data_IF_993279430540
#
_entry.id   IF_993279430540
#
_cell.length_a   1.000
_cell.length_b   1.000
_cell.length_c   1.000
_cell.angle_alpha   90.00
_cell.angle_beta   90.00
_cell.angle_gamma   90.00
#
_symmetry.space_group_name_H-M   'P 1'
#
loop_
_entity.id
_entity.type
_entity.pdbx_description
1 polymer ?
#
# COMPACT_ATOMS: atom_id res chain seq x y z
N UNK A 1 -14.51 16.03 34.24
CA UNK A 1 -14.59 16.05 32.67
C UNK A 1 -14.51 15.11 31.33
N UNK A 2 -15.86 14.10 31.08
CA UNK A 2 -15.57 13.06 30.80
C UNK A 2 -14.97 12.84 29.29
N UNK A 3 -13.64 12.73 28.76
CA UNK A 3 -13.44 12.49 27.37
C UNK A 3 -14.10 11.62 27.08
N UNK A 4 -15.00 11.83 26.48
CA UNK A 4 -16.09 11.09 25.14
C UNK A 4 -15.41 10.55 24.26
N UNK A 5 -14.77 9.25 24.56
CA UNK A 5 -13.98 8.20 23.55
C UNK A 5 -15.19 8.87 21.71
N UNK A 6 -14.25 9.43 21.26
CA UNK A 6 -14.23 9.71 19.94
C UNK A 6 -14.32 8.27 18.71
N UNK A 7 -15.96 8.03 18.44
CA UNK A 7 -16.25 7.00 17.45
C UNK A 7 -14.90 6.98 16.34
N UNK A 8 -15.13 5.88 15.36
CA UNK A 8 -14.54 6.21 14.18
C UNK A 8 -15.67 7.54 13.20
N UNK A 9 -14.91 8.28 12.42
CA UNK A 9 -15.56 8.90 11.75
C UNK A 9 -14.73 10.39 10.55
N UNK A 10 -15.55 10.70 10.14
CA UNK A 10 -15.00 12.41 9.09
C UNK A 10 -14.71 12.78 10.53
N UNK A 11 -13.81 13.72 10.18
CA UNK A 11 -13.51 14.76 11.78
C UNK A 11 -12.85 15.84 10.42
N UNK A 12 -13.03 17.16 11.13
CA UNK A 12 -11.90 18.50 10.79
C UNK A 12 -10.95 18.26 11.51
N UNK A 13 -9.82 18.02 11.01
CA UNK A 13 -8.01 17.96 11.30
C UNK A 13 -7.35 19.36 10.65
N UNK A 14 -6.60 20.00 11.41
CA UNK A 14 -4.99 20.69 10.57
C UNK A 14 -4.25 19.81 9.95
N UNK A 15 -4.22 20.64 8.96
CA UNK A 15 -2.79 20.10 8.05
C UNK A 15 -2.05 21.39 8.08
N UNK A 16 -1.52 22.26 8.78
CA UNK A 16 -0.45 23.19 8.99
C UNK A 16 -1.40 24.64 8.10
N UNK A 17 -0.29 25.78 8.51
CA UNK A 17 -1.07 27.00 7.98
C UNK A 17 -2.32 27.72 8.12
N UNK A 18 -3.01 27.17 9.06
CA UNK A 18 -4.19 27.79 9.63
C UNK A 18 -5.27 26.56 8.62
N UNK A 19 -4.95 25.84 7.81
CA UNK A 19 -5.63 24.84 6.97
C UNK A 19 -6.73 23.57 7.95
N UNK A 20 -7.59 23.40 7.44
CA UNK A 20 -8.40 22.46 8.09
C UNK A 20 -8.93 21.33 6.96
N UNK A 21 -9.04 20.09 7.02
CA UNK A 21 -9.65 19.08 5.52
C UNK A 21 -10.41 18.23 6.71
N UNK A 22 -11.54 17.70 5.89
CA UNK A 22 -12.34 16.84 6.75
C UNK A 22 -11.73 15.85 6.28
N UNK A 23 -12.00 14.43 6.84
CA UNK A 23 -11.04 13.34 6.63
C UNK A 23 -11.84 12.17 7.53
N UNK A 24 -11.97 11.01 7.29
CA UNK A 24 -11.68 9.59 8.29
C UNK A 24 -10.72 9.34 8.91
N UNK A 25 -10.92 9.70 10.49
CA UNK A 25 -9.57 9.17 11.32
C UNK A 25 -10.37 7.92 12.30
N UNK A 26 -9.44 7.27 12.33
CA UNK A 26 -10.10 5.72 12.59
C UNK A 26 -9.49 5.92 13.99
N UNK A 27 -10.45 6.44 15.16
CA UNK A 27 -10.33 6.59 16.93
C UNK A 27 -9.90 5.33 17.33
N UNK A 28 -10.29 3.73 16.62
CA UNK A 28 -10.47 2.75 17.53
C UNK A 28 -9.45 1.69 17.23
N UNK A 29 -8.45 0.95 17.58
CA UNK A 29 -7.79 -0.24 17.33
C UNK A 29 -7.79 -0.81 16.10
N UNK A 30 -7.31 -0.82 14.75
CA UNK A 30 -7.31 -1.70 13.74
C UNK A 30 -6.25 -2.89 14.28
N UNK A 31 -6.89 -4.23 14.20
CA UNK A 31 -6.38 -5.65 14.46
C UNK A 31 -4.38 -5.02 13.36
N UNK A 32 -3.44 -5.00 14.57
CA UNK A 32 -2.29 -4.63 13.86
C UNK A 32 -1.99 -3.16 13.98
N UNK A 33 -2.61 -2.05 14.11
CA UNK A 33 -2.21 -1.01 13.68
C UNK A 33 -2.61 -0.53 15.13
N UNK A 34 -1.61 -0.33 16.35
CA UNK A 34 -1.41 0.05 17.71
C UNK A 34 -2.66 1.72 17.78
N UNK A 35 -3.27 1.45 18.92
CA UNK A 35 -4.15 2.34 19.32
C UNK A 35 -5.19 3.22 18.04
N UNK A 36 -5.36 4.17 18.31
CA UNK A 36 -6.50 4.98 17.71
C UNK A 36 -5.79 6.54 16.98
N UNK A 37 -6.38 7.37 16.04
CA UNK A 37 -6.30 8.22 15.76
C UNK A 37 -5.51 8.69 14.27
N UNK A 38 -5.63 7.15 13.61
CA UNK A 38 -4.99 6.95 12.60
C UNK A 38 -5.77 7.77 11.33
N UNK A 39 -5.65 8.60 10.78
CA UNK A 39 -5.78 9.35 9.69
C UNK A 39 -5.71 8.95 8.00
N UNK A 40 -6.79 8.77 7.55
CA UNK A 40 -6.65 8.06 6.27
C UNK A 40 -6.19 9.17 4.94
N UNK A 41 -5.52 8.52 4.66
CA UNK A 41 -4.49 9.08 2.78
C UNK A 41 -5.13 8.12 1.77
N UNK A 42 -5.07 7.64 1.95
CA UNK A 42 -5.29 6.73 0.27
C UNK A 42 -5.85 5.28 0.53
N UNK A 43 -7.00 4.87 -0.50
CA UNK A 43 -7.53 3.49 -0.53
C UNK A 43 -7.34 3.17 -1.65
N UNK A 44 -6.62 1.77 -2.41
CA UNK A 44 -6.44 1.35 -3.68
C UNK A 44 -7.08 -0.24 -3.49
N UNK A 45 -8.04 -0.01 -5.19
CA UNK A 45 -8.64 -1.42 -5.48
C UNK A 45 -7.29 -2.12 -6.14
N UNK A 46 -7.08 -3.16 -5.99
CA UNK A 46 -5.97 -4.15 -6.41
C UNK A 46 -6.30 -4.49 -7.44
N UNK A 47 -7.81 -4.42 -7.98
CA UNK A 47 -8.09 -4.81 -9.41
C UNK A 47 -8.30 -4.30 -10.49
N UNK A 48 -8.25 -2.74 -9.97
CA UNK A 48 -8.37 -1.70 -10.94
C UNK A 48 -6.63 -0.70 -11.19
N UNK A 49 -6.65 -0.23 -12.03
CA UNK A 49 -5.79 0.33 -12.77
C UNK A 49 -5.02 1.95 -12.12
N UNK A 50 -6.23 2.40 -11.20
CA UNK A 50 -6.49 3.91 -10.90
C UNK A 50 -4.52 4.03 -9.93
N UNK A 51 -4.39 3.62 -9.24
CA UNK A 51 -3.04 3.36 -8.50
C UNK A 51 -2.34 2.65 -9.28
N UNK A 52 -1.99 2.00 -10.12
CA UNK A 52 -0.67 1.54 -10.90
C UNK A 52 0.61 2.42 -10.59
N UNK A 53 1.58 1.68 -10.09
CA UNK A 53 3.26 2.55 -9.99
C UNK A 53 2.96 3.65 -10.67
N UNK A 54 2.99 3.40 -11.96
CA UNK A 54 3.08 4.47 -13.44
C UNK A 54 2.07 5.63 -13.30
N UNK A 55 0.86 5.57 -11.95
CA UNK A 55 -0.19 6.69 -12.18
C UNK A 55 0.38 7.74 -11.47
N UNK A 56 -0.22 8.93 -12.34
CA UNK A 56 0.09 10.45 -11.27
C UNK A 56 -0.33 10.76 -10.21
N UNK A 57 -1.95 10.16 -9.64
CA UNK A 57 -1.87 10.25 -8.89
C UNK A 57 -0.65 9.83 -7.40
N UNK A 58 0.05 9.65 -7.94
CA UNK A 58 1.63 9.12 -6.49
C UNK A 58 2.43 10.53 -6.94
N UNK A 59 2.33 11.18 -7.75
CA UNK A 59 3.11 12.42 -7.81
C UNK A 59 2.64 13.74 -7.55
N UNK A 60 1.23 14.31 -8.48
CA UNK A 60 0.41 15.43 -8.95
C UNK A 60 -0.17 15.39 -6.94
N UNK A 61 -0.39 16.95 -6.69
CA UNK A 61 -1.23 17.03 -5.30
C UNK A 61 -3.00 17.44 -5.16
N UNK A 62 -3.74 16.00 -6.07
CA UNK A 62 -4.70 16.15 -6.22
C UNK A 62 -5.61 15.02 -5.79
N UNK A 63 -6.81 15.28 -5.27
CA UNK A 63 -7.53 14.36 -4.86
C UNK A 63 -8.39 13.17 -5.64
N UNK A 64 -8.87 12.26 -5.15
CA UNK A 64 -9.65 11.09 -5.85
C UNK A 64 -10.91 10.66 -5.06
N UNK A 65 -11.97 11.05 -5.11
CA UNK A 65 -13.30 10.93 -4.59
C UNK A 65 -12.83 11.25 -2.69
N UNK A 66 -12.32 12.08 -2.98
CA UNK A 66 -12.55 12.84 -2.05
C UNK A 66 -13.66 13.13 -1.07
N UNK A 67 -14.87 13.18 -1.57
CA UNK A 67 -16.24 13.82 -1.34
C UNK A 67 -16.98 12.47 -1.65
N UNK A 68 -16.89 11.44 -1.77
CA UNK A 68 -17.58 10.68 -2.62
C UNK A 68 -18.61 10.16 -1.91
N UNK A 69 -20.08 10.28 -2.30
CA UNK A 69 -20.75 9.67 -0.70
C UNK A 69 -20.90 10.55 0.05
N UNK A 70 -20.30 11.64 0.63
CA UNK A 70 -20.32 12.39 2.14
C UNK A 70 -19.02 11.46 2.66
N UNK A 71 -18.19 10.65 2.19
CA UNK A 71 -16.80 10.37 2.54
C UNK A 71 -15.99 10.01 2.23
N UNK A 72 -14.72 11.07 3.16
CA UNK A 72 -13.91 11.34 3.29
C UNK A 72 -12.76 10.33 3.43
N UNK A 73 -12.92 8.69 3.00
CA UNK A 73 -12.13 7.66 3.36
C UNK A 73 -13.04 6.14 3.82
N UNK A 74 -12.75 5.96 4.82
CA UNK A 74 -12.98 4.83 5.62
C UNK A 74 -12.47 4.07 5.17
N UNK A 75 -12.71 2.15 6.20
CA UNK A 75 -11.94 1.42 6.05
C UNK A 75 -13.10 0.52 4.80
N UNK A 76 -13.91 0.99 3.60
CA UNK A 76 -14.70 0.57 2.99
C UNK A 76 -13.98 -0.33 1.40
N UNK A 77 -14.64 -0.36 0.44
CA UNK A 77 -13.87 -0.91 -0.43
C UNK A 77 -14.02 0.29 -1.73
N UNK A 78 -14.05 1.67 -1.76
CA UNK A 78 -14.04 2.67 -2.77
C UNK A 78 -12.88 3.28 -2.81
N UNK A 79 -11.88 3.19 -4.04
CA UNK A 79 -11.00 3.97 -4.24
C UNK A 79 -10.92 5.45 -3.72
N UNK A 80 -9.72 5.67 -2.80
CA UNK A 80 -9.91 6.99 -2.63
C UNK A 80 -8.41 7.75 -2.35
N UNK A 81 -8.07 8.68 -2.53
CA UNK A 81 -6.96 9.92 -2.23
C UNK A 81 -7.20 11.38 -1.91
N UNK A 82 -6.92 11.54 -0.71
CA UNK A 82 -7.28 12.78 0.31
C UNK A 82 -6.06 13.39 0.35
N UNK A 83 -6.74 15.04 0.74
CA UNK A 83 -5.58 16.01 0.51
C UNK A 83 -4.39 15.85 1.43
N UNK A 84 -5.02 15.15 2.71
CA UNK A 84 -3.93 14.61 3.74
C UNK A 84 -2.91 13.62 3.38
N UNK A 85 -3.01 13.40 1.88
CA UNK A 85 -1.73 12.39 1.07
C UNK A 85 -0.60 12.96 0.94
N UNK A 86 -1.01 14.79 1.00
CA UNK A 86 0.35 15.30 0.81
C UNK A 86 0.37 16.94 1.92
N UNK A 87 -0.57 16.32 2.66
CA UNK A 87 -0.80 17.91 3.76
C UNK A 87 -0.55 17.83 5.23
N UNK A 88 -0.35 16.38 5.30
CA UNK A 88 -0.16 15.69 6.98
C UNK A 88 1.04 15.31 6.87
N UNK A 89 1.61 15.77 7.72
CA UNK A 89 3.24 15.41 7.99
C UNK A 89 2.72 14.05 9.79
N UNK A 90 3.76 13.21 9.82
CA UNK A 90 3.09 11.90 10.41
C UNK A 90 4.44 11.47 10.92
N UNK A 91 4.40 10.72 12.30
CA UNK A 91 5.23 9.76 12.69
C UNK A 91 5.20 8.29 12.06
N UNK A 92 4.40 7.96 11.98
CA UNK A 92 3.91 6.42 12.17
C UNK A 92 2.93 6.26 10.74
N UNK A 93 3.03 5.09 10.44
CA UNK A 93 2.55 4.19 8.90
C UNK A 93 1.52 3.34 9.25
N UNK A 94 -0.08 3.36 9.56
CA UNK A 94 -0.93 2.38 9.56
C UNK A 94 -0.95 1.69 7.60
N UNK A 95 -0.25 0.53 7.38
CA UNK A 95 -0.33 -0.07 5.72
C UNK A 95 -1.68 -1.55 6.59
N UNK A 96 -2.78 -1.53 5.33
CA UNK A 96 -3.54 -2.48 6.06
C UNK A 96 -4.21 -3.31 4.33
N UNK A 97 -4.63 -4.35 4.51
CA UNK A 97 -5.08 -5.07 3.56
C UNK A 97 -6.37 -5.85 3.63
N UNK A 98 -7.80 -5.70 2.72
CA UNK A 98 -8.35 -7.00 2.85
C UNK A 98 -8.79 -7.16 1.65
N UNK A 99 -8.67 -8.57 2.18
CA UNK A 99 -8.61 -9.58 1.03
C UNK A 99 -9.03 -10.88 1.64
N UNK A 100 -10.04 -11.60 1.11
CA UNK A 100 -10.91 -12.71 1.53
C UNK A 100 -12.01 -12.26 2.24
N UNK A 101 -12.55 -10.80 2.50
CA UNK A 101 -13.43 -10.30 3.61
C UNK A 101 -12.76 -9.98 5.39
N UNK A 102 -11.51 -10.34 4.84
CA UNK A 102 -10.41 -9.93 6.47
C UNK A 102 -9.77 -8.84 6.65
N UNK A 103 -9.83 -7.78 6.78
CA UNK A 103 -9.01 -6.76 6.92
C UNK A 103 -7.51 -7.27 7.87
N UNK A 104 -6.46 -6.86 7.23
CA UNK A 104 -5.47 -7.33 8.21
C UNK A 104 -4.09 -6.02 7.71
N UNK A 105 -3.86 -5.72 9.37
CA UNK A 105 -3.01 -4.68 8.80
C UNK A 105 -1.79 -4.85 9.48
N UNK A 106 -0.49 -3.57 9.53
CA UNK A 106 0.24 -3.49 10.62
C UNK A 106 0.54 -1.89 10.28
N UNK A 107 1.23 -1.39 11.95
CA UNK A 107 1.57 -0.31 11.76
C UNK A 107 3.37 -0.36 12.12
N UNK A 108 4.21 0.94 11.70
CA UNK A 108 5.66 0.87 11.93
C UNK A 108 6.00 2.65 12.09
N UNK A 109 6.93 3.29 12.82
CA UNK A 109 7.59 4.33 12.97
C UNK A 109 8.29 4.79 11.73
N UNK A 110 7.66 6.05 10.47
CA UNK A 110 8.49 6.39 9.43
C UNK A 110 8.51 7.85 9.29
N UNK A 111 8.92 8.83 10.45
CA UNK A 111 8.36 9.79 9.89
C UNK A 111 8.70 10.48 9.22
N UNK A 112 7.81 11.84 8.53
CA UNK A 112 7.93 12.36 7.09
C UNK A 112 6.74 13.69 6.83
N UNK A 113 7.19 14.63 6.47
CA UNK A 113 6.13 15.61 6.17
C UNK A 113 5.16 15.67 5.24
N UNK A 114 5.21 14.38 4.90
CA UNK A 114 3.67 13.65 3.61
C UNK A 114 3.94 12.91 2.75
N UNK A 115 3.23 12.03 2.85
CA UNK A 115 3.29 10.87 1.71
C UNK A 115 3.52 10.95 0.52
N UNK A 116 3.68 12.18 -0.09
CA UNK A 116 3.60 12.68 -1.33
C UNK A 116 5.25 13.16 -1.11
N UNK A 117 5.74 13.83 -0.23
CA UNK A 117 7.27 13.73 -0.05
C UNK A 117 7.79 13.08 -0.13
N UNK A 118 7.90 11.58 0.23
CA UNK A 118 8.43 10.18 0.55
C UNK A 118 8.15 9.42 -1.09
N UNK A 119 7.15 9.90 -1.66
CA UNK A 119 6.55 8.94 -2.73
C UNK A 119 6.96 10.07 -4.29
N UNK A 120 6.53 11.21 -4.45
CA UNK A 120 6.66 12.03 -5.56
C UNK A 120 7.79 11.91 -6.26
N UNK A 121 8.91 12.19 -6.30
CA UNK A 121 10.01 11.94 -6.50
C UNK A 121 11.00 10.95 -6.54
N UNK A 122 10.38 9.79 -6.77
CA UNK A 122 10.61 8.40 -7.09
C UNK A 122 11.92 8.23 -6.49
N UNK A 123 12.36 8.41 -5.69
CA UNK A 123 13.87 7.88 -5.08
C UNK A 123 13.28 6.66 -4.14
N UNK A 124 14.17 5.76 -4.51
CA UNK A 124 13.87 4.45 -3.67
C UNK A 124 14.62 4.89 -1.72
N UNK A 125 13.51 4.26 -1.44
CA UNK A 125 13.57 4.59 0.58
C UNK A 125 13.49 3.25 0.83
N UNK A 126 14.36 2.58 1.61
CA UNK A 126 14.17 1.70 2.57
C UNK A 126 13.42 1.55 3.81
N UNK A 127 12.36 0.54 3.74
CA UNK A 127 11.30 0.60 5.09
C UNK A 127 12.59 -1.14 6.02
N UNK A 128 12.10 -0.91 7.00
CA UNK A 128 12.65 -1.77 7.94
C UNK A 128 11.99 -3.15 8.90
N UNK A 129 10.56 -2.90 8.30
CA UNK A 129 9.36 -3.80 8.13
C UNK A 129 9.53 -5.23 8.57
N UNK A 130 10.06 -5.79 7.28
CA UNK A 130 10.38 -7.60 7.55
C UNK A 130 9.59 -8.18 6.64
N UNK A 131 10.11 -9.55 6.05
CA UNK A 131 9.06 -10.03 5.21
C UNK A 131 7.73 -10.70 5.95
N UNK A 132 8.12 -11.14 7.27
CA UNK A 132 6.72 -11.69 7.52
C UNK A 132 5.68 -10.96 7.88
N UNK A 133 6.48 -9.84 8.75
CA UNK A 133 5.05 -8.38 8.42
C UNK A 133 4.58 -8.02 6.82
N UNK A 134 5.08 -7.99 6.11
CA UNK A 134 4.63 -7.66 5.31
C UNK A 134 3.36 -9.18 4.67
N UNK A 135 3.97 -10.13 4.47
CA UNK A 135 3.13 -11.33 4.01
C UNK A 135 2.02 -11.49 4.96
N UNK A 136 2.14 -11.08 6.27
CA UNK A 136 0.98 -11.17 7.28
C UNK A 136 -0.60 -10.57 6.56
N UNK A 137 -0.13 -9.72 5.36
CA UNK A 137 -1.42 -8.47 5.11
C UNK A 137 -2.49 -9.51 4.30
N UNK A 138 -1.58 -10.44 3.31
CA UNK A 138 -2.52 -11.51 2.97
C UNK A 138 -2.21 -13.17 3.47
N UNK A 139 -3.45 -13.55 3.61
CA UNK A 139 -2.98 -15.51 4.63
C UNK A 139 -2.95 -16.00 3.16
N UNK A 140 -1.77 -16.91 3.73
CA UNK A 140 -1.14 -17.80 1.77
C UNK A 140 -0.65 -16.59 1.30
N UNK A 141 -0.27 -15.50 1.23
CA UNK A 141 0.80 -14.88 0.50
C UNK A 141 1.93 -15.60 -0.28
N UNK A 142 2.25 -15.32 -1.25
CA UNK A 142 3.12 -15.56 -1.84
C UNK A 142 4.13 -14.79 -2.51
N UNK A 143 5.89 -15.35 -2.35
CA UNK A 143 6.75 -14.57 -2.35
C UNK A 143 7.89 -15.24 -3.17
N UNK A 144 9.06 -14.89 -3.72
CA UNK A 144 10.02 -15.69 -4.05
C UNK A 144 10.95 -15.23 -2.52
N UNK A 145 11.96 -16.36 -2.37
CA UNK A 145 12.28 -16.10 -1.28
C UNK A 145 13.42 -15.23 -1.04
N UNK A 146 14.04 -15.03 -2.01
CA UNK A 146 15.60 -13.99 -1.48
C UNK A 146 15.25 -12.85 -1.74
N UNK A 147 16.02 -11.85 -2.36
CA UNK A 147 16.25 -9.84 -2.64
C UNK A 147 15.51 -9.47 -0.99
N UNK A 148 13.90 -9.48 -1.13
CA UNK A 148 13.78 -9.11 0.12
C UNK A 148 13.52 -8.03 0.09
N UNK A 149 13.92 -6.90 -1.13
CA UNK A 149 13.53 -5.58 -1.25
C UNK A 149 12.44 -4.69 -0.79
N UNK A 150 12.44 -4.15 0.69
CA UNK A 150 11.06 -3.45 0.70
C UNK A 150 11.34 -1.66 0.80
N UNK A 151 10.34 -1.41 0.71
CA UNK A 151 10.13 0.13 1.39
C UNK A 151 9.56 1.08 0.07
N UNK A 152 9.61 2.39 0.11
CA UNK A 152 9.25 3.35 -0.99
C UNK A 152 9.87 3.19 -2.41
N UNK A 153 8.88 3.13 -3.49
CA UNK A 153 9.78 3.46 -5.00
C UNK A 153 11.10 2.29 -5.56
N UNK A 154 9.77 1.18 -5.23
CA UNK A 154 10.84 -0.28 -5.59
C UNK A 154 10.38 -0.26 -7.15
N UNK A 155 11.31 -0.07 -8.13
CA UNK A 155 11.60 -0.33 -9.34
C UNK A 155 13.20 -0.88 -9.19
N UNK A 156 12.86 -1.97 -10.44
CA UNK A 156 13.93 -2.59 -10.57
C UNK A 156 14.07 -3.47 -11.48
N UNK A 157 15.21 -3.60 -12.75
CA UNK A 157 15.11 -4.04 -14.23
C UNK A 157 14.85 -3.31 -14.78
N UNK A 158 14.64 -3.83 -16.30
CA UNK A 158 13.71 -2.98 -17.33
C UNK A 158 12.35 -2.79 -17.17
N UNK A 159 12.10 -1.52 -16.97
CA UNK A 159 10.74 -1.00 -16.70
C UNK A 159 9.43 -2.31 -17.84
N UNK A 160 8.92 -2.46 -16.97
CA UNK A 160 7.14 -3.51 -17.47
C UNK A 160 7.83 -4.54 -17.22
N UNK A 161 9.19 -5.10 -17.33
CA UNK A 161 9.58 -6.81 -17.23
C UNK A 161 8.99 -7.22 -15.85
N UNK A 162 9.64 -6.17 -14.64
CA UNK A 162 9.76 -7.38 -13.10
C UNK A 162 8.54 -6.10 -12.35
N UNK A 163 7.85 -6.61 -11.48
CA UNK A 163 7.26 -5.76 -10.82
C UNK A 163 7.54 -4.74 -10.30
N UNK A 164 7.15 -3.52 -10.11
CA UNK A 164 7.60 -1.92 -9.36
C UNK A 164 6.45 -1.70 -8.21
N UNK A 165 6.97 -1.61 -7.64
CA UNK A 165 6.14 -1.75 -6.37
C UNK A 165 5.98 -0.09 -5.80
N UNK A 166 4.70 0.97 -5.54
CA UNK A 166 4.98 2.08 -4.47
C UNK A 166 5.48 2.24 -3.49
N UNK A 167 4.65 1.02 -3.03
CA UNK A 167 4.87 0.98 -1.04
C UNK A 167 4.68 -0.83 -0.80
N UNK A 168 5.96 -1.59 -0.47
CA UNK A 168 5.61 -3.08 -0.64
C UNK A 168 7.22 -3.57 -0.26
N UNK A 169 7.04 -5.08 -0.64
CA UNK A 169 8.12 -5.92 -0.73
C UNK A 169 8.20 -6.33 -2.02
N UNK A 170 9.02 -6.46 -2.61
CA UNK A 170 9.47 -7.28 -3.81
C UNK A 170 10.30 -8.27 -3.76
N UNK A 171 10.13 -9.34 -4.00
CA UNK A 171 10.72 -10.95 -4.26
C UNK A 171 11.45 -11.72 -4.97
N UNK A 172 12.83 -11.85 -5.16
CA UNK A 172 13.47 -12.88 -6.22
C UNK A 172 14.24 -14.21 -5.66
N UNK A 173 14.01 -15.21 -6.42
CA UNK A 173 14.58 -16.30 -6.25
C UNK A 173 16.13 -16.36 -5.94
N UNK A 174 16.90 -15.38 -6.52
CA UNK A 174 17.99 -14.98 -6.07
C UNK A 174 18.45 -14.26 -5.06
N UNK A 175 19.89 -13.78 -4.52
CA UNK A 175 20.24 -13.10 -3.48
C UNK A 175 20.28 -11.76 -3.81
N UNK A 176 20.65 -11.16 -4.85
CA UNK A 176 20.56 -9.82 -5.59
C UNK A 176 18.76 -9.65 -6.29
N UNK A 177 18.73 -8.56 -6.29
CA UNK A 177 17.63 -8.14 -6.74
C UNK A 177 17.13 -7.43 -8.14
N UNK A 178 17.67 -7.94 -9.10
CA UNK A 178 17.42 -7.55 -10.41
C UNK A 178 16.61 -7.84 -11.36
N UNK A 179 15.92 -9.07 -10.97
CA UNK A 179 14.80 -9.86 -11.65
C UNK A 179 13.75 -10.30 -11.00
N UNK A 180 13.30 -9.69 -10.04
CA UNK A 180 12.16 -9.72 -9.03
C UNK A 180 10.98 -10.20 -9.84
N UNK A 181 10.43 -11.38 -9.49
CA UNK A 181 9.00 -11.71 -10.57
C UNK A 181 7.65 -12.06 -8.82
N UNK A 182 8.29 -11.77 -8.14
CA UNK A 182 6.83 -11.97 -6.90
C UNK A 182 6.97 -9.87 -6.32
N UNK A 183 5.93 -9.55 -5.76
CA UNK A 183 5.40 -8.66 -4.82
C UNK A 183 4.33 -8.28 -3.84
N UNK A 184 4.31 -8.11 -2.49
CA UNK A 184 3.41 -7.78 -1.69
C UNK A 184 3.40 -6.24 -1.96
N UNK A 185 2.35 -5.33 -1.84
CA UNK A 185 2.39 -4.16 -1.73
C UNK A 185 1.30 -3.57 -2.01
N UNK A 186 1.35 -1.91 -2.49
CA UNK A 186 0.56 -0.94 -3.09
C UNK A 186 1.30 0.00 -4.28
N UNK A 187 0.71 -0.05 -5.15
CA UNK A 187 0.80 0.89 -6.01
C UNK A 187 2.27 0.02 -7.02
N UNK A 188 1.44 -1.17 -7.36
CA UNK A 188 1.79 -2.04 -8.04
C UNK A 188 1.64 -2.05 -9.60
N UNK A 189 2.65 -2.27 -10.59
CA UNK A 189 2.26 -2.95 -12.35
C UNK A 189 3.46 -3.24 -12.44
N UNK A 190 3.50 -4.11 -13.50
CA UNK A 190 4.20 -5.11 -14.01
C UNK A 190 4.75 -5.92 -13.79
N UNK A 191 5.44 -7.12 -13.53
CA UNK A 191 5.24 -8.99 -13.51
C UNK A 191 4.38 -9.55 -13.99
N UNK A 192 3.99 -9.15 -15.03
CA UNK A 192 3.09 -10.38 -15.97
C UNK A 192 3.53 -11.24 -16.69
N UNK A 193 4.86 -11.02 -17.33
CA UNK A 193 5.21 -11.87 -17.97
C UNK A 193 5.78 -13.37 -17.24
N UNK A 194 5.74 -14.38 -18.05
CA UNK A 194 5.64 -15.64 -17.80
C UNK A 194 6.82 -16.40 -18.51
N UNK A 195 7.92 -16.54 -18.11
CA UNK A 195 9.11 -16.76 -18.28
C UNK A 195 9.13 -18.32 -18.47
N UNK A 196 9.87 -18.93 -19.51
CA UNK A 196 9.76 -20.38 -19.90
C UNK A 196 9.65 -21.23 -18.63
N UNK A 197 10.74 -21.12 -18.06
CA UNK A 197 10.65 -22.27 -16.84
C UNK A 197 10.08 -21.91 -15.42
N UNK A 198 8.67 -21.09 -15.94
CA UNK A 198 7.61 -20.86 -14.82
C UNK A 198 6.55 -21.50 -15.22
N UNK A 199 5.51 -21.38 -14.44
CA UNK A 199 4.34 -22.16 -14.79
C UNK A 199 3.41 -21.23 -16.04
N UNK A 200 3.35 -22.15 -16.56
CA UNK A 200 3.21 -21.87 -18.82
C UNK A 200 1.44 -21.63 -18.31
N UNK A 201 0.71 -22.26 -17.45
CA UNK A 201 -0.62 -22.20 -17.31
C UNK A 201 -1.03 -20.88 -16.96
N UNK A 202 -0.16 -20.67 -15.66
CA UNK A 202 -0.42 -19.52 -14.61
C UNK A 202 -0.60 -18.27 -15.74
N UNK A 203 -1.60 -17.79 -15.52
CA UNK A 203 -2.40 -15.50 -16.31
C UNK A 203 -2.22 -14.88 -14.93
N UNK A 204 -1.41 -14.22 -15.19
CA UNK A 204 -1.30 -12.90 -13.90
C UNK A 204 -2.30 -12.13 -14.67
N UNK A 205 -3.23 -11.07 -14.27
CA UNK A 205 -4.09 -9.88 -14.48
C UNK A 205 -3.02 -8.49 -13.55
N UNK A 206 -3.31 -7.71 -14.08
CA UNK A 206 -2.98 -6.10 -13.49
C UNK A 206 -3.17 -6.57 -12.06
N UNK A 207 -2.72 -5.91 -11.05
CA UNK A 207 -3.10 -6.01 -9.48
C UNK A 207 -1.84 -4.75 -8.83
N UNK A 208 -2.79 -3.77 -8.62
CA UNK A 208 -2.22 -2.33 -7.85
C UNK A 208 -1.78 -2.64 -6.52
N UNK A 209 -2.78 -3.41 -6.26
CA UNK A 209 -2.06 -3.59 -4.59
C UNK A 209 -3.03 -5.16 -3.92
N UNK A 210 -2.03 -5.83 -2.94
CA UNK A 210 -2.00 -7.00 -3.25
C UNK A 210 -0.93 -7.87 -2.98
N UNK A 211 -1.09 -9.42 -3.62
CA UNK A 211 0.00 -9.86 -3.61
C UNK A 211 0.11 -10.82 -5.45
N UNK A 212 1.84 -10.46 -5.65
CA UNK A 212 1.64 -11.54 -7.13
C UNK A 212 2.64 -12.33 -6.27
N UNK A 213 2.64 -13.72 -6.66
CA UNK A 213 3.85 -14.29 -6.87
C UNK A 213 3.74 -15.57 -7.76
N UNK A 214 5.01 -15.56 -9.10
CA UNK A 214 5.21 -16.50 -9.54
C UNK A 214 6.40 -16.88 -9.67
N UNK A 215 6.81 -17.94 -10.40
CA UNK A 215 8.46 -18.19 -10.56
C UNK A 215 9.32 -18.72 -9.51
N UNK A 216 8.63 -20.08 -8.98
CA UNK A 216 9.34 -20.45 -7.60
C UNK A 216 8.74 -19.72 -6.24
N UNK A 217 8.19 -19.66 -5.65
CA UNK A 217 7.61 -18.96 -4.75
C UNK A 217 7.23 -19.97 -3.75
N UNK A 218 7.24 -19.30 -2.60
CA UNK A 218 6.74 -19.98 -1.34
C UNK A 218 5.64 -21.23 -0.79
N UNK A 219 4.88 -20.12 -1.54
CA UNK A 219 3.69 -20.55 -1.92
C UNK A 219 2.59 -20.86 -2.99
N UNK A 220 3.32 -21.22 -4.18
CA UNK A 220 2.93 -21.21 -5.48
C UNK A 220 2.62 -19.76 -6.25
N UNK A 221 2.02 -20.08 -6.96
CA UNK A 221 1.25 -19.17 -8.09
C UNK A 221 0.43 -18.43 -7.24
N UNK A 222 0.19 -17.22 -7.29
CA UNK A 222 -0.74 -16.49 -6.73
C UNK A 222 -0.87 -15.25 -7.34
N UNK A 223 -2.34 -14.62 -7.44
CA UNK A 223 -2.63 -13.43 -7.77
C UNK A 223 -3.54 -12.86 -6.99
N UNK A 224 -3.11 -12.25 -5.50
CA UNK A 224 -4.66 -11.75 -5.11
C UNK A 224 -4.43 -10.25 -4.91
N UNK A 225 -5.25 -9.84 -5.64
CA UNK A 225 -5.91 -8.28 -5.96
C UNK A 225 -6.65 -7.85 -4.29
N UNK A 226 -5.65 -7.22 -3.48
CA UNK A 226 -6.56 -6.86 -2.40
C UNK A 226 -6.68 -5.26 -2.65
N UNK A 227 -8.15 -4.81 -1.60
CA UNK A 227 -8.32 -3.74 -1.11
C UNK A 227 -7.19 -2.81 -0.12
N UNK A 228 -6.19 -2.18 -0.47
CA UNK A 228 -5.37 -1.74 0.69
C UNK A 228 -5.48 -0.03 0.72
N UNK A 229 -5.45 -0.04 2.27
CA UNK A 229 -5.18 1.44 2.97
C UNK A 229 -3.67 1.80 3.29
N UNK A 230 -3.96 2.92 2.82
CA UNK A 230 -2.31 3.63 4.05
C UNK A 230 -3.21 4.56 4.83
N UNK A 231 -2.64 4.64 6.01
CA UNK A 231 -3.55 5.45 7.06
C UNK A 231 -1.57 6.50 7.76
N UNK A 232 -2.39 7.41 8.75
CA UNK A 232 -0.97 7.96 8.97
C UNK A 232 -1.33 8.49 9.99
N UNK A 233 0.02 8.81 11.13
CA UNK A 233 -0.38 9.54 12.71
C UNK A 233 0.43 10.10 12.87
#
# INVERSE_FOLDING_TARGET
MSERNKGNGVYQISVGNNEVTDVYCQMTSVSGCQGGGWTMAMKIDGSLSTFKYSSPYWTKKNTYNDDAYGRNGGLDNHEYKGSTYWRTSFKEICVGMKYGGRLRAFSFSYPATSLYDLIADGNYRQTHVGRAQWKSLIYGSSLQRHCNREGFNIQLGRSGHHPRVRFGLVGNEQNHCNSPDSFIGLGADGGLNIWPWCDRNFRPSANAAGNLGQCTTDNGNKNARAMAYILVR
#
